data_IF_775644028061
#
_entry.id   IF_775644028061
#
_cell.length_a   1.000
_cell.length_b   1.000
_cell.length_c   1.000
_cell.angle_alpha   90.00
_cell.angle_beta   90.00
_cell.angle_gamma   90.00
#
_symmetry.space_group_name_H-M   'P 1'
#
loop_
_entity.id
_entity.type
_entity.pdbx_description
1 polymer ?
#
# COMPACT_ATOMS: atom_id res chain seq x y z
N UNK A 1 15.53 -6.53 -5.99
CA UNK A 1 15.67 -5.87 -4.78
C UNK A 1 14.12 -6.04 -3.82
N UNK A 2 12.96 -5.53 -4.92
CA UNK A 2 11.84 -5.33 -4.43
C UNK A 2 10.68 -6.13 -5.02
N UNK A 3 11.26 -7.02 -5.57
CA UNK A 3 10.10 -7.77 -6.55
C UNK A 3 9.22 -7.18 -7.51
N UNK A 4 9.20 -5.84 -7.61
CA UNK A 4 7.94 -4.98 -9.16
C UNK A 4 8.74 -5.30 -10.28
N UNK A 5 7.81 -4.89 -11.36
CA UNK A 5 7.60 -4.61 -12.50
C UNK A 5 8.45 -3.18 -13.10
N UNK A 6 8.19 -2.20 -12.11
CA UNK A 6 8.28 -1.09 -12.98
C UNK A 6 8.65 -0.08 -11.60
N UNK A 7 10.02 0.70 -11.96
CA UNK A 7 10.73 1.46 -10.99
C UNK A 7 9.84 2.45 -10.66
N UNK A 8 8.64 2.60 -10.05
CA UNK A 8 7.59 3.58 -9.74
C UNK A 8 6.68 3.35 -8.28
N UNK A 9 7.18 4.22 -7.60
CA UNK A 9 6.78 4.27 -5.64
C UNK A 9 5.75 4.97 -6.15
N UNK A 10 4.70 4.44 -5.66
CA UNK A 10 3.04 5.90 -5.26
C UNK A 10 3.60 5.77 -3.88
N UNK A 11 4.00 7.24 -3.56
CA UNK A 11 4.25 7.59 -2.44
C UNK A 11 3.37 7.76 -0.86
N UNK A 12 3.47 7.34 0.04
CA UNK A 12 2.55 7.61 1.50
C UNK A 12 1.80 8.72 1.16
N UNK A 13 0.97 8.60 1.63
CA UNK A 13 0.09 10.46 1.44
C UNK A 13 -1.01 10.08 2.73
N UNK A 14 -0.84 10.59 3.80
CA UNK A 14 -1.91 10.11 4.78
C UNK A 14 -3.13 11.13 4.73
N UNK A 15 -4.11 10.63 4.77
CA UNK A 15 -5.22 11.31 4.30
C UNK A 15 -5.60 11.18 2.88
N UNK A 16 -4.60 11.20 1.96
CA UNK A 16 -4.74 10.32 0.70
C UNK A 16 -5.12 9.34 0.24
N UNK A 17 -3.52 8.88 0.64
CA UNK A 17 -3.55 7.33 0.18
C UNK A 17 -4.50 6.44 0.71
N UNK A 18 -4.78 5.35 -0.38
CA UNK A 18 -5.85 4.41 0.37
C UNK A 18 -5.70 3.01 0.10
N UNK A 19 -6.12 1.74 0.53
CA UNK A 19 -5.76 0.60 0.13
C UNK A 19 -6.50 0.44 -1.41
N UNK A 20 -7.40 0.75 -2.06
CA UNK A 20 -7.53 0.67 -3.05
C UNK A 20 -6.49 0.92 -4.27
N UNK A 21 -5.96 2.25 -3.69
CA UNK A 21 -4.56 3.19 -4.47
C UNK A 21 -3.73 2.28 -4.39
N UNK A 22 -3.20 2.11 -3.59
CA UNK A 22 -2.38 0.79 -3.45
C UNK A 22 -2.16 -0.32 -3.91
N UNK A 23 -3.22 -0.80 -3.89
CA UNK A 23 -3.77 -2.22 -4.80
C UNK A 23 -4.17 -1.69 -6.22
N UNK A 24 -4.19 -1.13 -6.31
CA UNK A 24 -3.94 -0.81 -8.08
C UNK A 24 -2.63 -0.40 -8.75
N UNK A 25 -1.66 0.18 -8.24
CA UNK A 25 -0.31 0.65 -8.26
C UNK A 25 0.59 -0.45 -8.06
N UNK A 26 0.43 -1.72 -6.87
CA UNK A 26 1.22 -2.79 -7.36
C UNK A 26 0.96 -3.55 -8.18
N UNK A 27 -0.65 -3.50 -8.54
CA UNK A 27 -1.64 -4.62 -9.38
C UNK A 27 -0.79 -4.68 -10.67
N UNK A 28 -0.74 -2.93 -10.79
CA UNK A 28 0.07 -2.66 -12.10
C UNK A 28 1.32 -2.38 -12.47
N UNK A 29 1.86 -3.01 -11.36
CA UNK A 29 3.72 -3.38 -11.46
C UNK A 29 4.16 -2.40 -10.16
N UNK A 30 4.21 -1.17 -10.35
CA UNK A 30 4.84 -0.39 -9.54
C UNK A 30 4.36 -0.99 -7.61
N UNK A 31 5.24 -0.05 -6.83
CA UNK A 31 4.97 -0.23 -5.64
C UNK A 31 3.97 0.69 -4.65
N UNK A 32 2.52 0.29 -4.82
CA UNK A 32 1.42 0.85 -4.06
C UNK A 32 2.12 1.34 -2.51
N UNK A 33 1.46 2.19 -1.78
CA UNK A 33 2.06 2.60 -0.41
C UNK A 33 0.58 3.39 0.51
N UNK A 34 0.63 2.92 1.71
CA UNK A 34 -0.24 3.19 2.67
C UNK A 34 0.57 4.07 3.63
N UNK A 35 -0.27 4.95 4.25
CA UNK A 35 0.13 5.72 5.73
C UNK A 35 -0.83 5.49 7.03
N UNK A 36 -0.16 4.99 8.14
CA UNK A 36 -0.79 4.64 9.10
C UNK A 36 -0.32 5.39 10.04
N UNK A 37 0.50 6.23 10.29
CA UNK A 37 1.20 6.83 11.14
C UNK A 37 -0.26 8.17 11.25
N UNK A 38 -0.40 8.17 12.83
CA UNK A 38 -1.98 8.61 13.65
C UNK A 38 -3.14 7.71 13.76
N UNK A 39 -2.89 6.24 13.28
CA UNK A 39 -3.77 4.96 13.54
C UNK A 39 -3.37 4.52 14.89
N UNK A 40 -4.42 4.08 15.51
CA UNK A 40 -3.94 2.91 16.82
C UNK A 40 -3.31 1.84 16.05
N UNK A 41 -2.65 0.76 16.25
CA UNK A 41 -2.08 0.01 15.41
C UNK A 41 -2.82 -1.46 15.11
N UNK A 42 -4.00 -1.38 15.95
CA UNK A 42 -5.25 -2.62 15.02
C UNK A 42 -5.87 -1.94 13.81
N UNK A 43 -6.06 -0.74 14.04
CA UNK A 43 -6.52 -0.05 12.51
C UNK A 43 -5.57 0.18 11.42
N UNK A 44 -3.87 0.57 11.69
CA UNK A 44 -3.33 -0.05 10.60
C UNK A 44 -3.11 -1.18 10.40
N UNK A 45 -3.16 -2.45 11.42
CA UNK A 45 -3.55 -3.71 10.93
C UNK A 45 -4.39 -4.02 9.76
N UNK A 46 -5.42 -3.45 10.10
CA UNK A 46 -7.45 -3.47 9.33
C UNK A 46 -6.62 -2.75 7.88
N UNK A 47 -6.25 -2.15 7.82
CA UNK A 47 -5.66 -1.52 6.30
C UNK A 47 -4.62 -1.83 5.74
N UNK A 48 -3.31 -2.89 6.30
CA UNK A 48 -2.70 -3.91 5.78
C UNK A 48 -3.37 -4.86 5.50
N UNK A 49 -4.68 -5.30 6.25
CA UNK A 49 -5.12 -6.50 5.31
C UNK A 49 -6.32 -5.95 4.54
N UNK A 50 -6.48 -5.11 4.30
CA UNK A 50 -7.31 -4.75 3.13
C UNK A 50 -6.65 -4.63 2.06
N UNK A 51 -5.56 -3.31 2.16
CA UNK A 51 -4.79 -3.77 0.98
C UNK A 51 -4.49 -5.64 -0.09
N UNK A 52 -3.98 -6.29 1.27
CA UNK A 52 -3.75 -8.02 0.83
C UNK A 52 -4.92 -8.33 0.20
N UNK A 53 -6.16 -7.59 0.68
CA UNK A 53 -7.72 -8.48 0.52
C UNK A 53 -7.50 -8.00 -1.88
N UNK A 54 -6.93 -7.29 -1.83
CA UNK A 54 -7.20 -6.47 -2.86
C UNK A 54 -5.93 -6.66 -3.92
N UNK A 55 -4.81 -7.55 -3.26
CA UNK A 55 -3.57 -7.66 -4.47
C UNK A 55 -2.70 -8.73 -3.53
N UNK A 56 -2.29 -9.61 -4.61
CA UNK A 56 -1.15 -10.36 -4.00
C UNK A 56 0.72 -9.96 -3.76
N UNK A 57 0.06 -8.37 -4.80
CA UNK A 57 1.44 -8.09 -5.04
C UNK A 57 2.45 -7.02 -4.09
N UNK A 58 3.66 -7.15 -4.09
CA UNK A 58 4.44 -6.17 -2.88
C UNK A 58 3.53 -4.76 -2.93
N UNK A 59 3.69 -4.31 -1.68
CA UNK A 59 3.47 -2.67 -1.45
C UNK A 59 4.10 -2.29 -0.01
N UNK A 60 4.03 -1.17 0.16
CA UNK A 60 4.79 -0.55 1.07
C UNK A 60 3.81 0.15 2.40
N UNK A 61 4.18 0.09 3.28
CA UNK A 61 3.55 1.10 4.30
C UNK A 61 4.41 1.66 5.46
N UNK A 62 3.89 2.67 5.49
CA UNK A 62 4.53 3.93 6.16
C UNK A 62 3.73 4.61 7.64
#
# INVERSE_FOLDING_TARGET
MLGIQQPIIQAPMLGVSTAALAAAVSNAGGLGSIAITGSAAEKGRALIREVRGLTDKPFNVN
#
